data_IF_432453881981
#
_entry.id   IF_432453881981
#
_cell.length_a   1.000
_cell.length_b   1.000
_cell.length_c   1.000
_cell.angle_alpha   90.00
_cell.angle_beta   90.00
_cell.angle_gamma   90.00
#
_symmetry.space_group_name_H-M   'P 1'
#
loop_
_entity.id
_entity.type
_entity.pdbx_description
1 polymer ?
#
# COMPACT_ATOMS: atom_id res chain seq x y z
N UNK A 1 -15.43 6.14 -18.93
CA UNK A 1 -14.93 6.47 -17.53
C UNK A 1 -13.87 5.55 -16.93
N UNK A 2 -13.19 6.86 -16.32
CA UNK A 2 -11.73 5.79 -15.78
C UNK A 2 -11.92 5.54 -14.70
N UNK A 3 -11.50 3.68 -14.03
CA UNK A 3 -11.29 3.22 -12.99
C UNK A 3 -9.88 3.03 -12.70
N UNK A 4 -10.35 3.18 -11.33
CA UNK A 4 -9.35 2.71 -10.42
C UNK A 4 -9.27 1.26 -9.77
N UNK A 5 -8.37 1.18 -10.06
CA UNK A 5 -8.33 -0.63 -9.26
C UNK A 5 -6.87 -0.56 -9.16
N UNK A 6 -6.72 -0.99 -7.72
CA UNK A 6 -5.33 -1.28 -6.80
C UNK A 6 -4.30 -0.35 -7.30
N UNK A 7 -4.34 0.86 -7.12
CA UNK A 7 -3.63 1.90 -7.65
C UNK A 7 -3.33 1.92 -9.26
N UNK A 8 -3.94 0.97 -10.42
CA UNK A 8 -3.55 1.46 -11.45
C UNK A 8 -4.94 2.36 -11.83
N UNK A 9 -5.06 3.28 -12.88
CA UNK A 9 -5.77 4.22 -13.50
C UNK A 9 -6.15 3.59 -15.28
N UNK A 10 -7.61 3.07 -15.14
CA UNK A 10 -7.71 2.51 -16.39
C UNK A 10 -8.76 2.81 -17.07
N UNK A 11 -8.54 3.38 -18.51
CA UNK A 11 -9.67 3.87 -19.42
C UNK A 11 -10.34 3.62 -20.79
N UNK A 12 -11.50 3.62 -20.80
CA UNK A 12 -11.61 3.52 -22.28
C UNK A 12 -12.72 1.72 -21.82
N UNK A 13 -12.19 0.98 -21.00
CA UNK A 13 -12.63 -0.72 -21.07
C UNK A 13 -13.57 -0.84 -19.65
N UNK A 14 -14.41 -1.85 -19.85
CA UNK A 14 -15.03 -2.38 -18.81
C UNK A 14 -13.99 -3.90 -18.45
N UNK A 15 -14.30 -3.66 -16.98
CA UNK A 15 -13.53 -4.90 -16.12
C UNK A 15 -13.78 -5.49 -15.28
N UNK A 16 -13.98 -6.91 -15.59
CA UNK A 16 -14.34 -7.97 -14.37
C UNK A 16 -13.51 -8.74 -13.03
N UNK A 17 -13.18 -8.91 -12.43
CA UNK A 17 -11.98 -9.30 -11.51
C UNK A 17 -12.89 -11.04 -11.30
N UNK A 18 -11.36 -12.00 -12.07
CA UNK A 18 -11.66 -13.01 -12.04
C UNK A 18 -10.90 -13.53 -10.93
N UNK A 19 -10.90 -15.18 -11.00
CA UNK A 19 -10.08 -16.10 -10.46
C UNK A 19 -8.91 -15.80 -10.99
N UNK A 20 -7.84 -15.62 -11.17
CA UNK A 20 -6.22 -15.80 -11.28
C UNK A 20 -6.10 -16.89 -11.72
N UNK A 21 -5.90 -17.56 -12.84
CA UNK A 21 -5.07 -18.60 -12.86
C UNK A 21 -3.60 -18.90 -12.78
N UNK A 22 -3.03 -20.42 -13.18
CA UNK A 22 -1.52 -20.40 -12.70
C UNK A 22 -0.46 -19.31 -14.20
N UNK A 23 -1.52 -19.71 -15.21
CA UNK A 23 -0.60 -19.11 -16.62
C UNK A 23 -0.70 -17.54 -16.46
N UNK A 24 -1.55 -17.08 -15.78
CA UNK A 24 -1.77 -15.76 -15.67
C UNK A 24 -0.95 -15.04 -14.45
N UNK A 25 -0.69 -15.93 -13.12
CA UNK A 25 0.26 -15.54 -12.54
C UNK A 25 1.89 -15.61 -12.84
N UNK A 26 1.70 -16.81 -13.88
CA UNK A 26 3.22 -17.00 -14.78
C UNK A 26 3.46 -15.62 -15.32
N UNK A 27 2.76 -15.05 -15.86
CA UNK A 27 2.71 -14.13 -17.35
C UNK A 27 3.64 -12.71 -16.27
N UNK A 28 2.88 -12.58 -15.34
CA UNK A 28 2.59 -11.47 -14.31
C UNK A 28 4.66 -11.53 -14.07
N UNK A 29 4.73 -12.54 -13.23
CA UNK A 29 6.14 -13.08 -12.42
C UNK A 29 7.28 -13.04 -13.66
N UNK A 30 6.87 -13.41 -14.98
CA UNK A 30 7.56 -13.31 -16.13
C UNK A 30 8.00 -11.81 -16.35
N UNK A 31 6.75 -10.82 -16.78
CA UNK A 31 7.20 -9.25 -16.51
C UNK A 31 8.08 -8.23 -15.37
N UNK A 32 8.06 -9.24 -14.07
CA UNK A 32 8.34 -9.02 -13.23
C UNK A 32 10.04 -8.92 -12.98
N UNK A 33 10.35 -10.76 -13.17
CA UNK A 33 11.78 -10.88 -13.54
C UNK A 33 12.39 -10.53 -14.78
N UNK A 34 11.69 -9.93 -16.03
CA UNK A 34 12.72 -9.08 -16.75
C UNK A 34 12.65 -7.86 -16.67
N UNK A 35 12.00 -7.29 -15.71
CA UNK A 35 12.07 -5.75 -15.72
C UNK A 35 13.19 -5.82 -14.28
N UNK A 36 13.18 -6.67 -13.17
CA UNK A 36 14.53 -7.10 -12.36
C UNK A 36 15.38 -7.12 -13.10
N UNK A 37 15.67 -7.97 -14.27
CA UNK A 37 16.98 -8.26 -14.83
C UNK A 37 17.22 -7.22 -16.03
N UNK A 38 16.81 -6.59 -16.41
CA UNK A 38 16.91 -4.99 -17.66
C UNK A 38 17.37 -3.99 -16.81
N UNK A 39 16.67 -3.83 -15.67
CA UNK A 39 17.09 -2.63 -14.90
C UNK A 39 17.88 -2.41 -13.48
N UNK A 40 17.99 -3.80 -13.50
CA UNK A 40 19.08 -4.44 -12.11
C UNK A 40 18.53 -3.86 -10.63
N UNK A 41 17.33 -3.92 -11.17
CA UNK A 41 16.12 -3.77 -9.11
C UNK A 41 16.49 -4.75 -8.89
N UNK A 42 15.81 -5.19 -7.17
CA UNK A 42 15.69 -5.45 -6.64
C UNK A 42 13.89 -6.11 -6.12
N UNK A 43 13.91 -7.07 -6.24
CA UNK A 43 12.01 -7.54 -5.80
C UNK A 43 11.11 -6.17 -5.17
N UNK A 44 11.98 -5.99 -4.33
CA UNK A 44 10.98 -4.90 -3.56
C UNK A 44 11.15 -3.51 -4.00
N UNK A 45 11.56 -3.20 -4.57
CA UNK A 45 11.87 -2.42 -5.98
C UNK A 45 10.89 -2.15 -6.73
N UNK A 46 10.41 -3.09 -7.47
CA UNK A 46 9.04 -3.34 -8.10
C UNK A 46 7.54 -3.02 -7.58
N UNK A 47 7.18 -1.73 -7.56
CA UNK A 47 6.12 -1.38 -7.18
C UNK A 47 4.59 -2.06 -7.84
N UNK A 48 4.62 -2.54 -9.15
CA UNK A 48 3.77 -3.14 -9.71
C UNK A 48 4.36 -3.32 -10.80
N UNK A 49 3.52 -4.04 -11.81
CA UNK A 49 3.38 -4.94 -12.93
C UNK A 49 2.47 -5.11 -13.50
N UNK A 50 1.98 -5.37 -15.01
CA UNK A 50 0.62 -6.12 -15.42
C UNK A 50 1.02 -7.27 -16.62
N UNK A 51 0.63 -7.92 -16.75
CA UNK A 51 0.65 -8.87 -17.82
C UNK A 51 -0.70 -8.62 -18.56
N UNK A 52 -0.74 -9.27 -20.05
CA UNK A 52 -2.14 -9.25 -20.96
C UNK A 52 -1.51 -10.34 -21.53
N UNK A 53 -3.12 -11.26 -21.35
CA UNK A 53 -2.69 -12.55 -22.16
C UNK A 53 -3.85 -12.27 -23.10
N UNK A 54 -3.46 -12.02 -24.54
CA UNK A 54 -4.15 -11.96 -25.40
C UNK A 54 -4.96 -13.61 -25.83
N UNK A 55 -4.69 -14.35 -25.39
CA UNK A 55 -5.23 -15.75 -25.57
C UNK A 55 -6.75 -16.05 -24.74
N UNK A 56 -6.62 -15.36 -23.73
CA UNK A 56 -8.16 -15.60 -22.98
C UNK A 56 -8.68 -14.25 -22.72
N UNK A 57 -8.29 -12.66 -23.48
CA UNK A 57 -8.34 -11.26 -23.44
C UNK A 57 -8.39 -10.60 -21.74
N UNK A 58 -7.71 -11.15 -21.15
CA UNK A 58 -7.40 -11.12 -19.59
C UNK A 58 -6.49 -10.17 -19.69
N UNK A 59 -6.02 -9.10 -17.74
CA UNK A 59 -4.46 -8.91 -17.77
C UNK A 59 -4.80 -8.93 -16.27
N UNK A 60 -3.69 -9.33 -15.90
CA UNK A 60 -3.31 -9.48 -14.41
C UNK A 60 -2.23 -8.61 -14.26
N UNK A 61 -2.62 -7.95 -12.56
CA UNK A 61 -1.74 -6.98 -12.36
C UNK A 61 -0.91 -7.32 -10.99
N UNK A 62 -0.03 -7.31 -10.52
CA UNK A 62 1.16 -7.54 -9.84
C UNK A 62 0.92 -5.88 -8.93
N UNK A 63 0.67 -6.18 -7.37
CA UNK A 63 0.97 -5.04 -6.90
C UNK A 63 2.17 -6.13 -5.52
N UNK A 64 3.15 -5.13 -5.66
CA UNK A 64 4.22 -5.55 -4.71
C UNK A 64 3.92 -4.55 -3.23
N UNK A 65 4.30 -4.86 -2.24
CA UNK A 65 4.31 -4.58 -0.63
C UNK A 65 4.77 -3.22 -0.50
N UNK A 66 4.15 -2.17 -1.18
CA UNK A 66 4.40 -0.92 -0.87
C UNK A 66 4.24 -0.62 0.72
N UNK A 67 4.33 0.04 1.48
CA UNK A 67 4.20 0.53 2.41
C UNK A 67 3.17 1.90 2.45
N UNK A 68 2.65 1.74 1.20
CA UNK A 68 1.07 2.49 1.72
C UNK A 68 0.01 1.77 0.69
N UNK A 69 0.10 0.41 -0.42
CA UNK A 69 -1.20 -0.52 -0.56
C UNK A 69 -1.13 -1.16 0.56
N UNK A 70 -2.49 -1.17 0.51
CA UNK A 70 -3.32 -1.33 1.31
C UNK A 70 -3.35 -2.88 2.00
N UNK A 71 -2.60 -4.38 0.41
CA UNK A 71 -2.52 -5.64 0.45
C UNK A 71 -1.66 -5.22 -0.63
N UNK A 72 -0.58 -6.55 -0.77
CA UNK A 72 0.09 -6.58 -1.68
C UNK A 72 -0.87 -7.68 -2.47
N UNK A 73 -0.60 -8.19 -3.41
CA UNK A 73 -1.33 -9.29 -4.37
C UNK A 73 -1.43 -9.22 -5.91
N UNK A 74 -1.82 -10.45 -6.39
CA UNK A 74 -2.21 -10.30 -8.04
C UNK A 74 -3.72 -10.16 -7.99
N UNK A 75 -4.02 -9.91 -8.96
CA UNK A 75 -5.49 -9.65 -9.65
C UNK A 75 -5.95 -9.87 -11.22
N UNK A 76 -6.05 -10.78 -11.64
CA UNK A 76 -6.78 -11.10 -12.59
C UNK A 76 -7.99 -10.42 -13.22
N UNK A 77 -8.05 -9.67 -14.00
CA UNK A 77 -9.58 -9.13 -14.89
C UNK A 77 -9.84 -9.73 -16.72
N UNK A 78 -10.71 -10.01 -16.62
CA UNK A 78 -11.42 -10.14 -17.92
C UNK A 78 -11.40 -8.80 -18.61
N UNK A 79 -10.92 -8.26 -19.71
CA UNK A 79 -11.13 -7.03 -20.46
C UNK A 79 -12.59 -7.33 -21.36
N UNK A 80 -13.14 -6.21 -21.87
CA UNK A 80 -14.21 -6.22 -22.38
C UNK A 80 -14.77 -5.27 -23.12
N UNK A 81 -14.81 -5.05 -24.53
CA UNK A 81 -15.56 -3.86 -24.94
C UNK A 81 -16.70 -3.97 -25.23
N UNK A 82 -17.65 -3.30 -24.21
CA UNK A 82 -18.51 -3.39 -24.23
C UNK A 82 -18.93 -1.24 -24.85
N UNK A 83 -19.98 -1.07 -26.03
CA UNK A 83 -20.46 -0.19 -26.15
C UNK A 83 -21.06 0.43 -25.35
N UNK A 84 -21.21 2.06 -25.25
CA UNK A 84 -21.93 2.87 -24.42
C UNK A 84 -23.16 2.40 -24.09
N UNK A 85 -24.16 2.30 -23.56
CA UNK A 85 -25.54 2.32 -23.37
C UNK A 85 -26.28 0.39 -23.78
N UNK A 86 -25.10 -0.37 -23.85
CA UNK A 86 -25.58 -2.01 -23.89
C UNK A 86 -25.16 -2.59 -22.86
N UNK A 87 -24.86 -1.92 -21.65
CA UNK A 87 -24.75 -2.90 -20.37
C UNK A 87 -26.15 -3.29 -19.35
N UNK A 88 -26.04 -4.77 -19.65
CA UNK A 88 -27.30 -5.42 -19.01
C UNK A 88 -26.48 -5.88 -17.46
N UNK A 89 -27.23 -5.14 -16.83
CA UNK A 89 -27.17 -5.50 -15.00
C UNK A 89 -27.60 -7.24 -14.91
N UNK A 90 -26.24 -8.12 -15.15
CA UNK A 90 -26.47 -9.27 -14.67
C UNK A 90 -26.80 -9.41 -13.06
N UNK A 91 -27.80 -9.73 -12.04
CA UNK A 91 -27.92 -9.50 -10.75
C UNK A 91 -27.91 -11.38 -10.86
N UNK A 92 -26.28 -11.57 -10.30
CA UNK A 92 -26.13 -13.11 -10.16
C UNK A 92 -26.87 -13.32 -7.95
N UNK A 93 -27.81 -13.65 -7.81
CA UNK A 93 -28.20 -14.14 -6.70
C UNK A 93 -27.38 -14.80 -5.98
N UNK A 94 -26.43 -15.82 -6.51
CA UNK A 94 -25.66 -16.78 -5.51
C UNK A 94 -23.90 -15.91 -4.81
N UNK A 95 -24.29 -14.28 -5.29
CA UNK A 95 -23.28 -13.62 -4.69
C UNK A 95 -23.34 -12.95 -3.97
N UNK A 96 -22.97 -14.03 -2.42
CA UNK A 96 -23.50 -13.40 -0.85
C UNK A 96 -22.97 -12.38 -0.47
N UNK A 97 -22.51 -10.83 -1.06
CA UNK A 97 -22.03 -9.58 -0.58
C UNK A 97 -21.97 -9.29 0.65
N UNK A 98 -23.29 -9.26 1.72
CA UNK A 98 -23.33 -9.19 3.05
C UNK A 98 -22.41 -10.19 3.74
N UNK A 99 -21.98 -11.68 3.19
CA UNK A 99 -21.30 -12.67 4.11
C UNK A 99 -20.03 -12.16 3.73
N UNK A 100 -19.58 -11.80 2.61
CA UNK A 100 -17.85 -11.25 2.50
C UNK A 100 -17.85 -9.72 3.18
N UNK A 101 -18.95 -8.71 3.48
CA UNK A 101 -19.06 -7.81 4.02
C UNK A 101 -18.93 -7.94 5.22
N UNK A 102 -19.60 -9.10 6.15
CA UNK A 102 -19.16 -9.22 7.76
C UNK A 102 -18.12 -10.17 7.65
N UNK A 103 -17.69 -10.87 6.96
CA UNK A 103 -16.32 -11.38 7.29
C UNK A 103 -15.10 -10.20 7.27
N UNK A 104 -15.50 -9.05 6.52
CA UNK A 104 -14.26 -8.08 6.22
C UNK A 104 -14.48 -6.78 7.67
N UNK A 105 -16.04 -7.05 8.10
CA UNK A 105 -16.10 -6.25 9.50
C UNK A 105 -15.88 -7.27 10.42
N UNK A 106 -15.62 -8.45 10.65
CA UNK A 106 -15.35 -9.06 11.43
C UNK A 106 -13.83 -9.17 12.04
N UNK A 107 -13.34 -9.19 10.44
CA UNK A 107 -11.15 -9.10 10.55
C UNK A 107 -11.30 -7.63 10.80
N UNK A 108 -12.04 -6.64 10.71
CA UNK A 108 -11.85 -5.15 10.99
C UNK A 108 -11.84 -4.68 12.72
N UNK A 109 -13.11 -5.58 13.23
CA UNK A 109 -13.11 -5.89 14.55
C UNK A 109 -12.00 -6.66 15.03
N UNK A 110 -11.44 -7.87 14.84
CA UNK A 110 -10.40 -8.75 14.84
C UNK A 110 -9.26 -7.87 15.23
N UNK A 111 -9.14 -6.86 13.88
CA UNK A 111 -7.84 -6.19 14.22
C UNK A 111 -8.04 -5.23 15.22
N UNK A 112 -8.94 -4.34 15.64
CA UNK A 112 -9.08 -3.46 16.59
C UNK A 112 -9.04 -4.14 18.09
N UNK A 113 -9.36 -5.34 17.71
CA UNK A 113 -9.29 -6.10 19.09
C UNK A 113 -8.02 -7.33 19.78
N UNK A 114 -6.83 -7.29 18.84
CA UNK A 114 -5.56 -7.63 19.10
C UNK A 114 -5.01 -6.40 20.15
N UNK A 115 -4.72 -7.10 21.33
CA UNK A 115 -4.32 -5.98 22.17
C UNK A 115 -3.58 -4.82 21.66
N UNK A 116 -3.63 -3.91 22.28
CA UNK A 116 -2.66 -2.83 22.15
C UNK A 116 -0.72 -3.31 22.34
N UNK A 117 -0.25 -3.58 21.08
CA UNK A 117 1.20 -4.17 21.20
C UNK A 117 1.60 -3.23 20.94
N UNK A 118 2.77 -2.45 21.74
CA UNK A 118 3.70 -1.44 21.38
C UNK A 118 4.86 -1.75 20.46
N UNK A 119 5.56 -0.79 19.68
CA UNK A 119 6.58 -1.37 18.68
C UNK A 119 7.72 -2.12 20.26
N UNK A 120 7.99 -3.20 19.58
CA UNK A 120 9.28 -3.50 20.48
C UNK A 120 10.57 -3.02 19.94
N UNK A 121 11.19 -2.59 21.33
CA UNK A 121 12.82 -1.62 21.40
C UNK A 121 12.24 -0.32 20.89
N UNK A 122 10.96 0.16 20.90
CA UNK A 122 10.30 1.64 20.53
C UNK A 122 11.84 2.71 20.89
N UNK A 123 12.37 1.91 21.88
CA UNK A 123 13.54 3.41 22.29
C UNK A 123 14.82 3.45 21.53
N UNK A 124 14.74 2.42 20.64
CA UNK A 124 16.03 2.40 19.95
C UNK A 124 15.55 2.58 18.75
N UNK A 125 14.40 2.78 18.11
CA UNK A 125 13.66 3.25 17.16
C UNK A 125 14.68 4.30 15.96
N UNK A 126 14.48 3.91 14.59
CA UNK A 126 15.42 5.17 14.23
C UNK A 126 14.72 5.08 12.79
N UNK A 127 14.32 7.40 12.55
CA UNK A 127 13.74 7.85 11.70
C UNK A 127 15.07 7.88 10.67
N UNK A 128 15.06 7.68 9.80
CA UNK A 128 16.33 8.06 8.59
C UNK A 128 16.00 9.67 8.44
N UNK A 129 16.40 10.78 8.04
CA UNK A 129 15.67 12.11 7.97
C UNK A 129 15.58 11.89 6.64
N UNK A 130 16.31 11.05 5.48
CA UNK A 130 16.72 10.76 4.19
C UNK A 130 15.00 10.31 4.19
N UNK A 131 14.48 9.28 4.68
CA UNK A 131 12.91 9.09 4.51
C UNK A 131 12.03 9.77 4.76
N UNK A 132 12.40 10.78 5.22
CA UNK A 132 11.02 11.78 5.36
C UNK A 132 11.37 12.65 4.39
N UNK A 133 12.50 13.73 4.01
CA UNK A 133 12.55 14.67 3.17
C UNK A 133 12.86 14.45 1.91
N UNK A 134 13.51 12.79 1.46
CA UNK A 134 13.96 13.04 0.12
C UNK A 134 13.20 11.94 -0.18
N UNK A 135 12.12 11.19 0.57
CA UNK A 135 10.64 10.16 -0.04
C UNK A 135 9.43 11.23 0.18
N UNK A 136 9.19 10.47 1.81
CA UNK A 136 7.86 11.23 1.85
C UNK A 136 7.11 12.51 1.55
N UNK A 137 7.58 13.34 1.93
CA UNK A 137 7.87 15.35 1.92
C UNK A 137 8.68 15.70 0.25
N UNK A 138 8.88 14.72 -0.33
CA UNK A 138 9.62 15.23 -1.88
C UNK A 138 8.58 15.09 -2.39
N UNK A 139 7.65 16.15 -3.27
CA UNK A 139 7.22 16.23 -4.34
C UNK A 139 7.72 15.32 -5.88
N UNK A 140 8.90 15.64 -5.94
CA UNK A 140 9.57 14.79 -7.39
C UNK A 140 10.33 13.93 -6.98
N UNK A 141 9.83 13.10 -6.07
CA UNK A 141 10.34 11.09 -5.99
C UNK A 141 9.27 10.68 -6.52
N UNK A 142 9.94 9.55 -7.64
CA UNK A 142 8.98 8.71 -8.24
C UNK A 142 7.83 8.18 -7.64
N UNK A 143 7.92 7.36 -6.38
CA UNK A 143 7.37 6.70 -5.95
C UNK A 143 6.92 7.20 -4.81
N UNK A 144 6.95 8.41 -4.15
CA UNK A 144 6.68 9.42 -3.21
C UNK A 144 6.17 10.41 -3.11
N UNK A 145 6.08 11.41 -4.15
CA UNK A 145 5.55 12.51 -4.56
C UNK A 145 3.82 12.56 -4.17
N UNK A 146 3.32 11.29 -4.08
CA UNK A 146 1.74 11.39 -4.06
C UNK A 146 1.56 11.46 -2.28
N UNK A 147 2.76 10.69 -1.34
CA UNK A 147 3.03 11.07 -0.13
C UNK A 147 2.70 12.69 0.12
N UNK A 148 3.84 13.23 -0.43
CA UNK A 148 4.21 14.68 -0.53
C UNK A 148 3.22 15.24 -0.69
N UNK A 149 2.00 15.17 -1.69
CA UNK A 149 0.62 15.91 -2.25
C UNK A 149 0.05 16.08 -0.87
N UNK A 150 -0.24 14.79 -0.49
CA UNK A 150 -0.85 14.80 0.84
C UNK A 150 -0.38 15.16 2.29
N UNK A 151 0.44 15.17 2.59
CA UNK A 151 1.20 16.41 3.10
C UNK A 151 0.70 17.50 3.20
N UNK A 152 1.07 18.24 2.03
CA UNK A 152 1.05 19.77 1.69
C UNK A 152 -0.43 19.95 1.38
N UNK A 153 -1.24 19.02 0.89
CA UNK A 153 -2.87 19.49 0.48
C UNK A 153 -3.36 19.35 2.34
N UNK A 154 -3.11 18.12 2.79
CA UNK A 154 -4.08 18.15 4.56
C UNK A 154 -3.14 19.10 5.32
N UNK A 155 -1.70 19.21 5.91
CA UNK A 155 -1.24 19.38 6.85
C UNK A 155 -0.74 21.02 5.97
N UNK A 156 -0.26 21.04 5.00
CA UNK A 156 0.99 22.16 4.48
C UNK A 156 2.28 21.83 4.69
N UNK A 157 2.49 20.83 5.08
CA UNK A 157 3.57 20.33 5.61
C UNK A 157 4.37 20.23 4.19
N UNK A 158 6.03 20.66 3.81
CA UNK A 158 7.11 20.51 2.59
C UNK A 158 8.43 19.66 3.27
N UNK A 159 9.03 19.15 2.86
CA UNK A 159 10.62 18.80 2.75
C UNK A 159 11.22 19.55 3.93
N UNK A 160 10.95 20.98 4.16
CA UNK A 160 11.21 21.99 4.80
C UNK A 160 11.09 21.68 6.53
N UNK A 161 9.75 20.82 6.64
CA UNK A 161 9.51 20.06 8.25
C UNK A 161 9.43 19.13 8.48
N UNK A 162 10.81 18.06 7.95
CA UNK A 162 10.85 16.83 7.79
C UNK A 162 11.60 16.84 9.18
N UNK A 163 12.54 17.55 9.91
CA UNK A 163 13.29 17.48 11.34
C UNK A 163 12.10 17.65 12.31
N UNK A 164 11.26 18.22 12.13
CA UNK A 164 9.86 18.36 13.43
C UNK A 164 8.60 17.10 13.00
N UNK A 165 8.80 16.63 11.99
CA UNK A 165 8.05 15.14 11.62
C UNK A 165 8.70 13.93 12.61
N UNK A 166 10.26 14.04 12.03
CA UNK A 166 10.82 12.95 12.64
C UNK A 166 10.74 13.13 13.70
N UNK A 167 10.91 14.51 14.88
CA UNK A 167 10.74 14.08 16.19
C UNK A 167 9.30 13.61 17.00
N UNK A 168 7.99 14.06 16.35
CA UNK A 168 7.19 13.42 16.09
C UNK A 168 6.97 12.26 16.20
N UNK A 169 7.55 11.55 14.96
CA UNK A 169 7.30 10.00 14.94
C UNK A 169 8.26 9.18 15.95
N UNK A 170 9.17 9.95 16.85
CA UNK A 170 10.31 9.16 17.70
C UNK A 170 9.52 9.50 18.73
N UNK A 171 8.83 10.19 19.14
CA UNK A 171 7.86 10.46 20.57
C UNK A 171 6.54 9.50 20.50
N UNK A 172 6.23 9.64 19.58
CA UNK A 172 4.99 8.92 19.19
C UNK A 172 5.34 7.02 19.54
N UNK A 173 6.18 7.12 18.82
CA UNK A 173 6.76 5.55 18.84
C UNK A 173 6.22 4.99 19.54
N UNK A 174 7.21 5.68 20.65
CA UNK A 174 7.11 4.88 22.08
C UNK A 174 5.62 4.40 22.97
N UNK A 175 4.73 5.14 22.63
CA UNK A 175 3.31 5.19 22.99
C UNK A 175 2.46 4.96 22.17
N UNK A 176 2.50 4.73 20.96
CA UNK A 176 1.59 4.75 20.27
C UNK A 176 1.27 3.05 20.01
N UNK A 177 -0.19 2.62 19.68
CA UNK A 177 -0.48 1.16 19.49
C UNK A 177 -0.06 0.78 18.08
N UNK A 178 1.03 -0.48 17.78
CA UNK A 178 1.02 -0.70 16.37
C UNK A 178 0.37 -1.86 16.17
N UNK A 179 0.00 -2.13 14.67
CA UNK A 179 -0.83 -3.09 14.42
C UNK A 179 0.25 -4.22 13.65
N UNK A 180 0.38 -5.44 13.98
CA UNK A 180 1.31 -6.41 13.34
C UNK A 180 1.08 -6.67 12.25
N UNK A 181 1.89 -6.36 10.74
CA UNK A 181 2.10 -6.46 9.60
C UNK A 181 2.45 -7.50 9.27
N UNK A 182 3.13 -8.11 8.00
CA UNK A 182 3.69 -9.26 7.38
C UNK A 182 5.02 -9.36 8.01
N UNK A 183 5.61 -10.85 8.20
CA UNK A 183 6.70 -11.04 8.68
C UNK A 183 6.85 -11.86 7.41
N UNK A 184 8.30 -11.45 6.60
CA UNK A 184 9.31 -12.06 5.74
C UNK A 184 10.79 -11.81 5.69
N UNK A 185 11.66 -12.81 4.78
CA UNK A 185 12.83 -12.33 5.36
C UNK A 185 13.81 -11.70 5.56
N UNK A 186 13.27 -10.75 5.81
CA UNK A 186 13.64 -9.17 5.96
C UNK A 186 13.20 -9.17 7.56
N UNK A 187 12.06 -8.91 7.74
CA UNK A 187 11.93 -9.10 9.00
C UNK A 187 10.47 -9.00 9.69
N UNK A 188 10.22 -8.36 10.70
CA UNK A 188 8.40 -8.39 11.25
C UNK A 188 8.24 -6.52 10.68
N UNK A 189 7.38 -6.67 9.72
CA UNK A 189 6.62 -5.43 9.82
C UNK A 189 5.39 -4.99 10.70
N UNK A 190 5.58 -3.25 10.97
CA UNK A 190 4.68 -3.19 11.49
C UNK A 190 3.70 -1.43 11.53
N UNK A 191 2.45 -1.16 11.84
CA UNK A 191 2.18 0.03 11.18
C UNK A 191 1.65 0.93 12.23
N UNK A 192 1.37 2.32 12.68
CA UNK A 192 1.64 2.62 13.81
C UNK A 192 0.63 4.04 13.15
N UNK A 193 -0.79 4.19 13.05
CA UNK A 193 -1.81 5.27 13.14
C UNK A 193 -2.18 6.38 14.24
N UNK A 194 -2.06 7.55 13.94
CA UNK A 194 -1.90 8.56 15.18
C UNK A 194 -2.43 9.50 14.37
N UNK A 195 -3.13 10.60 14.92
CA UNK A 195 -3.90 11.98 14.67
C UNK A 195 -2.93 12.83 15.37
N UNK A 196 -2.25 13.61 14.07
CA UNK A 196 -1.12 14.64 14.19
C UNK A 196 -1.90 15.65 13.95
N UNK A 197 -1.65 16.92 14.65
CA UNK A 197 -2.21 18.64 15.06
C UNK A 197 -0.90 19.47 14.45
N UNK A 198 -1.12 19.99 13.10
CA UNK A 198 -0.20 21.14 12.93
C UNK A 198 -0.70 22.42 12.28
N UNK A 199 -0.90 23.11 12.94
CA UNK A 199 -0.78 24.46 12.26
C UNK A 199 -2.67 24.87 12.27
N UNK A 200 -3.28 24.62 13.14
CA UNK A 200 -4.47 24.45 13.06
C UNK A 200 -4.99 23.02 12.18
N UNK A 201 -4.55 22.48 11.63
CA UNK A 201 -4.66 21.40 10.90
C UNK A 201 -4.41 19.71 11.37
N UNK A 202 -5.48 18.92 11.17
CA UNK A 202 -5.00 17.85 11.78
C UNK A 202 -5.78 16.90 10.67
N UNK A 203 -4.66 15.85 10.52
CA UNK A 203 -4.64 14.52 9.83
C UNK A 203 -4.65 13.46 10.69
N UNK A 204 -4.94 12.08 10.08
CA UNK A 204 -4.72 10.62 10.84
C UNK A 204 -3.72 9.96 10.22
N UNK A 205 -2.20 10.04 10.67
CA UNK A 205 -0.87 9.77 9.80
C UNK A 205 -0.87 8.16 9.93
N UNK A 206 -0.56 7.44 8.85
CA UNK A 206 0.36 6.06 9.15
C UNK A 206 1.34 6.16 8.73
N UNK A 207 2.30 5.46 9.91
CA UNK A 207 3.82 5.14 9.90
C UNK A 207 4.11 3.90 10.08
N UNK A 208 4.76 3.67 8.91
CA UNK A 208 4.91 1.87 8.78
C UNK A 208 6.57 1.72 9.11
N UNK A 209 6.59 0.45 9.90
CA UNK A 209 8.33 0.24 10.98
C UNK A 209 8.80 -1.30 10.27
N UNK A 210 9.69 -1.11 10.20
CA UNK A 210 10.54 -2.70 9.80
C UNK A 210 11.33 -3.20 11.04
N UNK A 211 11.10 -4.14 12.00
CA UNK A 211 12.39 -5.00 13.21
C UNK A 211 12.92 -5.87 11.73
N UNK A 212 14.33 -6.20 11.19
CA UNK A 212 14.56 -6.51 10.51
C UNK A 212 15.63 -8.23 11.89
N UNK A 213 15.79 -9.13 11.41
CA UNK A 213 15.43 -10.34 11.93
C UNK A 213 17.09 -10.25 12.41
N UNK A 214 16.68 -10.43 13.91
CA UNK A 214 17.92 -10.20 14.90
C UNK A 214 18.46 -9.02 14.84
N UNK A 215 17.71 -7.84 14.82
CA UNK A 215 17.66 -6.55 15.23
C UNK A 215 16.95 -6.28 16.13
N UNK A 216 17.40 -5.44 17.37
CA UNK A 216 16.67 -4.42 18.17
C UNK A 216 16.28 -3.09 17.99
N UNK A 217 16.69 -2.77 16.89
CA UNK A 217 16.89 -1.16 16.22
C UNK A 217 15.20 -1.21 15.02
N UNK A 218 14.31 -0.74 15.81
CA UNK A 218 13.17 -0.51 14.38
C UNK A 218 13.33 0.36 13.25
N UNK A 219 13.64 0.59 12.26
CA UNK A 219 13.73 1.48 11.24
C UNK A 219 11.85 1.75 10.66
N UNK A 220 12.27 3.76 10.64
CA UNK A 220 11.24 3.59 9.68
C UNK A 220 10.94 3.22 7.77
N UNK A 221 9.86 2.57 7.68
CA UNK A 221 9.75 2.34 6.23
C UNK A 221 9.12 3.28 5.16
N UNK A 222 8.07 3.56 6.08
CA UNK A 222 7.53 5.14 5.78
C UNK A 222 6.49 5.91 6.29
N UNK A 223 5.69 7.04 5.78
CA UNK A 223 5.08 7.90 6.32
C UNK A 223 3.84 8.54 5.40
N UNK A 224 2.88 8.25 6.53
CA UNK A 224 1.93 9.37 5.03
C UNK A 224 0.30 10.00 5.74
N UNK A 225 -0.44 10.96 5.13
CA UNK A 225 -1.60 10.88 5.84
C UNK A 225 -2.68 9.97 5.12
N UNK A 226 -3.73 9.76 5.88
CA UNK A 226 -4.90 8.71 5.73
C UNK A 226 -5.97 9.31 5.00
#
# INVERSE_FOLDING_TARGET
>A
MPLELHNYVWSGEWLIQIESQPSHIDGVLDTVQNVRKSSNLDWEDIYSAYYECEEDGTITFYEGESSEAGNPGVWTYVVYDCPEGKEEVLSNPNIDVLAALLKVERGIQDRKNSRADLLPHAENAVVDIRKLRDYCLNPEHDAGKHKARLFFSILGMTAEHADELQAILLKIVKTGDVCLGRQDQFGQRYTLDFVLEWHNRSATLRSGWMLENGSTVPRLTTCYPL
#
